data_IF_160620994088
#
_entry.id   IF_160620994088
#
_cell.length_a   1.000
_cell.length_b   1.000
_cell.length_c   1.000
_cell.angle_alpha   90.00
_cell.angle_beta   90.00
_cell.angle_gamma   90.00
#
_symmetry.space_group_name_H-M   'P 1'
#
loop_
_entity.id
_entity.type
_entity.pdbx_description
1 polymer ?
#
# COMPACT_ATOMS: atom_id res chain seq x y z
N UNK A 1 4.88 -50.11 -37.26
CA UNK A 1 5.64 -48.97 -37.19
C UNK A 1 6.64 -48.59 -38.53
N UNK A 2 6.52 -47.52 -39.49
CA UNK A 2 7.84 -47.49 -40.09
C UNK A 2 8.86 -46.63 -39.58
N UNK A 3 10.27 -47.14 -39.83
CA UNK A 3 11.31 -46.48 -39.47
C UNK A 3 10.95 -44.87 -39.23
N UNK A 4 10.27 -44.03 -40.20
CA UNK A 4 10.11 -42.77 -40.55
C UNK A 4 9.24 -42.49 -39.24
N UNK A 5 7.98 -43.47 -38.75
CA UNK A 5 7.15 -42.77 -37.90
C UNK A 5 7.79 -42.57 -36.63
N UNK A 6 8.94 -43.61 -36.18
CA UNK A 6 9.37 -43.79 -35.16
C UNK A 6 10.25 -42.32 -34.69
N UNK A 7 11.01 -41.96 -36.41
CA UNK A 7 12.14 -41.25 -35.86
C UNK A 7 11.47 -39.83 -35.64
N UNK A 8 9.92 -39.37 -36.45
CA UNK A 8 9.43 -38.72 -36.20
C UNK A 8 8.65 -38.30 -34.68
N UNK A 9 8.45 -39.17 -34.09
CA UNK A 9 7.70 -39.19 -32.74
C UNK A 9 8.82 -39.06 -31.88
N UNK A 10 10.21 -39.62 -31.98
CA UNK A 10 11.25 -38.89 -31.45
C UNK A 10 11.98 -37.52 -31.45
N UNK A 11 11.32 -37.10 -32.78
CA UNK A 11 11.74 -35.92 -32.86
C UNK A 11 11.35 -34.84 -32.18
N UNK A 12 9.66 -35.17 -32.37
CA UNK A 12 8.44 -34.40 -31.59
C UNK A 12 8.52 -34.51 -29.82
N UNK A 13 9.27 -35.49 -29.54
CA UNK A 13 9.43 -35.47 -28.13
C UNK A 13 10.76 -35.10 -27.55
N UNK A 14 11.37 -35.07 -28.56
CA UNK A 14 12.49 -33.99 -27.90
C UNK A 14 12.29 -32.88 -27.90
N UNK A 15 11.72 -31.95 -28.83
CA UNK A 15 11.29 -30.82 -29.22
C UNK A 15 9.98 -30.14 -28.53
N UNK A 16 9.22 -30.84 -27.82
CA UNK A 16 8.45 -30.78 -26.23
C UNK A 16 9.50 -30.94 -25.47
N UNK A 17 10.59 -31.83 -24.96
CA UNK A 17 11.16 -31.45 -23.87
C UNK A 17 11.81 -30.24 -23.49
N UNK A 18 12.26 -29.72 -24.50
CA UNK A 18 13.46 -28.70 -25.04
C UNK A 18 12.53 -27.45 -24.57
N UNK A 19 11.40 -27.65 -24.72
CA UNK A 19 10.60 -26.25 -24.39
C UNK A 19 10.10 -26.51 -23.01
N UNK A 20 10.08 -27.48 -22.82
CA UNK A 20 9.22 -27.16 -21.50
C UNK A 20 10.27 -26.78 -20.09
N UNK A 21 11.70 -26.84 -20.57
CA UNK A 21 12.98 -26.56 -19.35
C UNK A 21 13.22 -24.91 -19.55
N UNK A 22 12.75 -23.68 -20.42
CA UNK A 22 12.19 -22.55 -20.47
C UNK A 22 12.47 -22.32 -19.11
N UNK A 23 12.83 -22.49 -17.90
CA UNK A 23 12.18 -21.69 -16.98
C UNK A 23 12.80 -20.37 -16.77
N UNK A 24 11.16 -19.62 -16.86
CA UNK A 24 11.47 -17.91 -17.19
C UNK A 24 12.48 -18.04 -15.80
N UNK A 25 13.42 -17.27 -16.27
CA UNK A 25 14.29 -16.64 -15.06
C UNK A 25 13.33 -15.20 -14.53
N UNK A 26 12.83 -15.58 -13.85
CA UNK A 26 12.31 -14.65 -12.54
C UNK A 26 12.81 -13.30 -13.04
N UNK A 27 13.28 -11.99 -13.44
CA UNK A 27 14.05 -11.38 -13.33
C UNK A 27 13.05 -10.69 -11.80
N UNK A 28 14.45 -10.75 -10.50
CA UNK A 28 14.34 -10.00 -9.36
C UNK A 28 13.16 -8.74 -9.74
N UNK A 29 11.95 -8.41 -9.92
CA UNK A 29 11.70 -7.27 -10.15
C UNK A 29 12.11 -6.52 -8.89
N UNK A 30 12.89 -5.68 -8.91
CA UNK A 30 13.08 -4.84 -8.10
C UNK A 30 11.83 -4.45 -6.93
N UNK A 31 12.37 -5.44 -5.84
CA UNK A 31 10.96 -4.67 -4.69
C UNK A 31 10.69 -3.44 -4.65
N UNK A 32 9.70 -3.27 -5.20
CA UNK A 32 9.47 -1.87 -5.14
C UNK A 32 9.57 -1.33 -3.90
N UNK A 33 9.99 -0.13 -3.19
CA UNK A 33 9.99 0.29 -1.66
C UNK A 33 9.83 1.91 -2.21
N UNK A 34 9.07 2.63 -1.19
CA UNK A 34 9.64 4.02 -0.83
C UNK A 34 9.81 4.45 -0.21
N UNK A 35 10.63 5.51 1.01
CA UNK A 35 10.68 5.50 2.22
C UNK A 35 9.43 6.86 3.04
N UNK A 36 9.17 6.35 3.99
CA UNK A 36 8.18 7.45 4.65
C UNK A 36 8.75 7.42 5.86
N UNK A 37 8.14 8.46 7.14
CA UNK A 37 8.58 8.20 8.24
C UNK A 37 7.56 7.57 9.31
N UNK A 38 8.31 6.93 9.64
CA UNK A 38 7.45 6.35 11.38
C UNK A 38 7.42 7.01 12.36
N UNK A 39 6.25 7.07 13.26
CA UNK A 39 6.69 7.53 14.05
C UNK A 39 6.07 6.48 15.41
N UNK A 40 7.05 6.24 15.98
CA UNK A 40 7.36 5.51 17.79
C UNK A 40 6.32 6.30 18.99
N UNK A 41 5.83 5.68 19.85
CA UNK A 41 4.97 5.90 20.75
C UNK A 41 5.94 7.04 21.52
N UNK A 42 5.19 8.29 21.38
CA UNK A 42 5.68 9.21 21.67
C UNK A 42 6.18 10.54 20.77
N UNK A 43 6.20 9.82 18.80
CA UNK A 43 6.13 10.74 17.96
C UNK A 43 7.83 10.81 17.50
N UNK A 44 8.61 10.07 18.29
CA UNK A 44 9.79 9.65 17.52
C UNK A 44 9.70 9.39 15.97
N UNK A 45 10.63 9.87 15.60
CA UNK A 45 10.98 9.99 13.86
C UNK A 45 12.12 9.48 13.67
N UNK A 46 11.87 8.14 12.76
CA UNK A 46 12.59 7.25 12.38
C UNK A 46 11.75 7.05 10.82
N UNK A 47 13.01 6.61 10.09
CA UNK A 47 12.79 6.88 8.52
C UNK A 47 12.64 5.04 8.31
N UNK A 48 11.11 4.58 7.62
CA UNK A 48 11.34 3.04 7.47
C UNK A 48 10.77 3.28 5.62
N UNK A 49 10.98 1.79 4.83
CA UNK A 49 10.56 1.52 3.64
C UNK A 49 9.06 0.78 3.69
N UNK A 50 7.88 1.66 3.39
CA UNK A 50 6.70 0.55 2.54
C UNK A 50 6.90 0.24 1.70
N UNK A 51 6.49 -0.80 1.12
CA UNK A 51 6.71 -1.99 0.16
C UNK A 51 5.79 -1.69 -0.56
N UNK A 52 5.59 -1.90 -2.20
CA UNK A 52 4.87 -1.48 -2.86
C UNK A 52 4.19 -3.43 -3.27
N UNK A 53 3.39 -4.09 -2.57
CA UNK A 53 3.54 -5.43 -3.01
C UNK A 53 2.86 -5.98 -4.52
N UNK A 54 1.34 -4.26 -5.12
CA UNK A 54 0.85 -4.39 -6.02
C UNK A 54 0.99 -3.14 -6.69
N UNK A 55 1.12 -3.16 -8.01
CA UNK A 55 0.86 -2.16 -8.96
C UNK A 55 0.34 -2.16 -10.42
N UNK A 56 -0.88 -1.38 -10.63
CA UNK A 56 -1.53 -1.42 -11.84
C UNK A 56 -2.29 -0.06 -12.06
N UNK A 57 -2.19 0.50 -12.80
CA UNK A 57 -2.04 1.90 -13.62
C UNK A 57 -3.25 1.31 -14.74
N UNK A 58 -4.17 2.32 -15.29
CA UNK A 58 -4.63 2.93 -16.85
C UNK A 58 -4.67 4.53 -16.83
N UNK A 59 -5.48 4.76 -17.70
CA UNK A 59 -5.67 6.10 -18.03
C UNK A 59 -6.03 6.85 -16.98
N UNK A 60 -6.85 6.37 -15.83
CA UNK A 60 -7.57 7.27 -14.91
C UNK A 60 -7.21 7.53 -13.34
N UNK A 61 -6.57 5.91 -13.21
CA UNK A 61 -6.16 5.90 -11.74
C UNK A 61 -4.80 4.59 -11.55
N UNK A 62 -4.18 4.83 -10.76
CA UNK A 62 -3.28 3.10 -10.44
C UNK A 62 -3.62 2.58 -8.75
N UNK A 63 -3.77 1.94 -8.93
CA UNK A 63 -3.88 0.86 -8.18
C UNK A 63 -2.77 0.24 -7.26
N UNK A 64 -2.81 0.20 -5.73
CA UNK A 64 -1.24 0.33 -5.13
C UNK A 64 -2.44 -0.82 -4.06
N UNK A 65 -1.51 -1.83 -3.60
CA UNK A 65 -1.32 -2.17 -2.14
C UNK A 65 0.24 -2.50 -1.78
N UNK A 66 0.15 -1.50 -0.20
CA UNK A 66 1.44 -0.77 0.54
C UNK A 66 1.24 -1.69 1.99
N UNK A 67 2.56 -2.63 2.13
CA UNK A 67 2.44 -3.27 2.89
C UNK A 67 3.71 -1.57 3.91
N UNK A 68 3.49 -1.60 5.10
CA UNK A 68 3.81 -1.07 5.99
C UNK A 68 3.68 -1.05 7.19
N UNK A 69 4.83 -0.43 8.40
CA UNK A 69 4.92 -0.80 9.76
C UNK A 69 3.66 0.17 10.27
N UNK A 70 2.76 -0.43 10.88
CA UNK A 70 1.47 0.92 11.46
C UNK A 70 1.66 1.03 12.53
N UNK A 71 1.94 0.57 13.75
CA UNK A 71 2.34 0.61 15.15
C UNK A 71 3.32 -0.21 15.92
N UNK A 72 4.64 -0.23 16.85
CA UNK A 72 5.38 -0.80 16.97
C UNK A 72 5.39 -0.29 18.12
N UNK A 73 4.45 0.24 18.99
CA UNK A 73 4.50 1.15 20.11
C UNK A 73 3.47 -0.37 20.98
N UNK A 74 3.46 -1.33 20.89
CA UNK A 74 2.68 -2.23 21.78
C UNK A 74 2.99 -4.05 21.31
N UNK A 75 2.89 -4.94 21.89
CA UNK A 75 3.18 -6.26 21.47
C UNK A 75 3.15 -6.53 20.07
N UNK A 76 3.85 -7.29 19.20
CA UNK A 76 3.51 -7.89 18.13
C UNK A 76 2.46 -9.10 17.87
N UNK A 77 1.76 -9.40 18.84
CA UNK A 77 0.84 -10.18 19.27
C UNK A 77 -0.62 -9.40 18.31
N UNK A 78 -0.21 -8.14 18.69
CA UNK A 78 -1.33 -7.04 18.53
C UNK A 78 -1.25 -6.09 17.52
N UNK A 79 0.34 -6.26 17.07
CA UNK A 79 0.43 -5.30 16.30
C UNK A 79 1.33 -5.58 15.60
N UNK A 80 0.88 -5.54 13.28
CA UNK A 80 2.05 -6.33 12.79
C UNK A 80 1.59 -5.44 11.69
N UNK A 81 2.61 -5.38 10.55
CA UNK A 81 2.52 -4.72 9.41
C UNK A 81 0.83 -4.66 8.71
N UNK A 82 0.62 -3.56 8.43
CA UNK A 82 -0.45 -2.64 7.87
C UNK A 82 -0.65 -3.06 6.28
N UNK A 83 -1.77 -3.72 5.56
CA UNK A 83 -1.56 -3.69 3.94
C UNK A 83 -2.64 -2.94 3.79
N UNK A 84 -2.26 -1.54 2.84
CA UNK A 84 -3.23 -0.45 2.55
C UNK A 84 -3.52 -0.47 0.79
N UNK A 85 -4.63 -1.19 0.88
CA UNK A 85 -5.10 -0.45 -0.53
C UNK A 85 -5.53 0.95 -1.32
N UNK A 86 -4.66 0.99 -1.80
CA UNK A 86 -5.37 2.59 -2.19
C UNK A 86 -5.21 3.06 -3.74
N UNK A 87 -6.28 3.66 -4.37
CA UNK A 87 -6.24 4.01 -5.88
C UNK A 87 -5.95 5.54 -5.62
N UNK A 88 -4.99 6.13 -6.52
CA UNK A 88 -4.72 7.31 -6.87
C UNK A 88 -4.96 8.14 -7.93
N UNK A 89 -5.78 8.74 -8.64
CA UNK A 89 -5.67 9.69 -10.01
C UNK A 89 -4.83 9.85 -9.94
N UNK A 90 -4.35 9.24 -11.57
CA UNK A 90 -3.36 9.90 -12.37
C UNK A 90 -3.66 10.81 -13.48
N UNK A 91 -4.65 11.15 -13.68
CA UNK A 91 -5.86 11.51 -14.78
C UNK A 91 -5.75 13.19 -14.62
N UNK A 92 -5.08 13.76 -13.56
CA UNK A 92 -5.56 15.06 -12.87
C UNK A 92 -4.11 16.10 -13.86
N UNK A 93 -4.43 17.32 -13.93
CA UNK A 93 -3.50 17.90 -14.88
C UNK A 93 -1.97 18.47 -14.37
N UNK A 94 -2.08 18.12 -12.81
CA UNK A 94 -0.56 18.58 -12.22
C UNK A 94 -0.49 17.33 -10.81
N UNK A 95 0.54 16.72 -10.27
CA UNK A 95 0.72 15.89 -9.56
C UNK A 95 -0.14 16.37 -7.97
N UNK A 96 0.25 17.67 -7.87
CA UNK A 96 -0.28 18.30 -6.44
C UNK A 96 -1.80 18.50 -6.64
N UNK A 97 -2.80 17.99 -7.59
CA UNK A 97 -4.00 17.72 -7.57
C UNK A 97 -4.58 16.39 -8.16
N UNK A 98 -3.31 15.73 -8.16
CA UNK A 98 -3.53 14.12 -7.66
C UNK A 98 -3.90 13.83 -5.83
N UNK A 99 -5.25 12.85 -6.33
CA UNK A 99 -5.48 12.50 -5.08
C UNK A 99 -6.28 11.14 -4.60
N UNK A 100 -6.50 10.87 -3.34
CA UNK A 100 -7.45 9.39 -3.16
C UNK A 100 -8.65 9.13 -4.08
N UNK A 101 -8.67 7.89 -4.81
CA UNK A 101 -9.52 8.01 -5.47
C UNK A 101 -10.44 7.18 -4.50
N UNK A 102 -10.10 6.05 -3.68
CA UNK A 102 -10.11 4.68 -3.14
C UNK A 102 -9.34 4.45 -2.03
N UNK A 103 -9.35 3.68 -0.86
CA UNK A 103 -8.87 3.45 0.19
C UNK A 103 -9.72 2.65 1.04
N UNK A 104 -9.00 1.05 1.39
CA UNK A 104 -9.52 0.30 1.86
C UNK A 104 -7.75 -0.74 2.69
N UNK A 105 -8.48 -1.00 4.19
CA UNK A 105 -7.76 -1.99 4.75
C UNK A 105 -8.68 -3.08 4.71
N UNK A 106 -10.15 -3.19 4.07
CA UNK A 106 -10.94 -4.67 4.29
C UNK A 106 -10.87 -5.06 2.84
N UNK A 107 -12.30 -5.80 2.78
CA UNK A 107 -12.77 -6.84 1.84
C UNK A 107 -11.51 -7.59 1.51
N UNK A 108 -10.85 -8.33 1.93
CA UNK A 108 -9.53 -8.77 1.61
C UNK A 108 -8.64 -8.12 0.62
N UNK A 109 -8.75 -6.81 0.42
CA UNK A 109 -8.17 -6.21 -0.45
C UNK A 109 -6.06 -5.47 0.53
N UNK A 110 -6.64 -5.53 1.86
CA UNK A 110 -6.13 -4.76 2.78
C UNK A 110 -5.83 -5.88 4.28
N UNK A 111 -5.12 -4.91 5.18
CA UNK A 111 -5.01 -5.68 6.16
C UNK A 111 -4.80 -4.54 7.39
N UNK A 112 -5.61 -4.19 8.04
CA UNK A 112 -5.54 -3.48 9.09
C UNK A 112 -4.67 -3.71 10.48
N UNK A 113 -3.25 -3.10 11.02
CA UNK A 113 -2.04 -3.40 11.46
C UNK A 113 -2.01 -2.88 12.80
N UNK A 114 -3.09 -2.45 13.75
CA UNK A 114 -3.43 -1.78 14.77
C UNK A 114 -4.42 -3.41 15.71
N UNK A 115 -4.58 -2.96 16.90
CA UNK A 115 -5.77 -3.71 17.55
C UNK A 115 -6.59 -3.68 16.96
N UNK A 116 -7.64 -4.51 17.28
CA UNK A 116 -9.25 -4.49 16.61
C UNK A 116 -9.96 -5.50 17.43
N UNK A 117 -10.58 -4.46 18.51
CA UNK A 117 -10.66 -3.43 18.70
C UNK A 117 -9.51 -2.81 19.91
N UNK A 118 -9.63 -1.22 19.19
CA UNK A 118 -8.86 -0.15 19.96
C UNK A 118 -8.47 -0.50 21.08
N UNK A 119 -7.20 -0.94 21.45
CA UNK A 119 -6.61 -1.32 23.48
C UNK A 119 -7.46 -0.56 24.11
N UNK A 120 -7.09 0.96 23.74
CA UNK A 120 -7.78 1.88 24.52
C UNK A 120 -9.08 2.08 24.79
N UNK A 121 -9.91 1.81 23.86
CA UNK A 121 -11.66 2.09 23.81
C UNK A 121 -11.99 1.36 22.56
N UNK A 122 -12.66 0.17 23.53
CA UNK A 122 -13.36 -1.16 23.08
C UNK A 122 -14.05 -0.74 21.42
N UNK A 123 -15.09 0.78 21.48
CA UNK A 123 -15.88 0.77 20.64
C UNK A 123 -15.13 0.90 19.36
N UNK A 124 -13.56 1.52 19.21
CA UNK A 124 -13.30 1.73 17.95
C UNK A 124 -12.48 0.70 17.51
N UNK A 125 -13.35 -0.14 17.04
CA UNK A 125 -13.30 -1.40 16.09
C UNK A 125 -12.96 -0.96 14.50
N UNK A 126 -12.48 -1.69 13.70
CA UNK A 126 -11.62 -1.42 12.13
C UNK A 126 -13.00 -0.84 11.69
N UNK A 127 -14.37 -1.30 11.62
CA UNK A 127 -15.48 -0.70 11.08
C UNK A 127 -15.30 1.12 11.39
N UNK A 128 -15.15 0.90 12.53
CA UNK A 128 -15.23 2.53 13.22
C UNK A 128 -14.25 3.17 12.56
N UNK A 129 -13.07 2.57 12.88
CA UNK A 129 -11.77 3.40 12.60
C UNK A 129 -11.64 3.57 10.57
N UNK A 130 -12.53 2.80 9.76
CA UNK A 130 -12.53 2.66 8.31
C UNK A 130 -13.64 3.57 8.26
N UNK A 131 -15.00 4.35 9.37
CA UNK A 131 -15.48 5.73 9.34
C UNK A 131 -15.05 6.19 9.51
N UNK A 132 -14.53 6.70 10.38
CA UNK A 132 -13.87 7.51 11.14
C UNK A 132 -12.18 8.59 10.86
N UNK A 133 -11.53 7.42 9.79
CA UNK A 133 -9.99 7.86 10.06
C UNK A 133 -9.75 7.66 8.12
N UNK A 134 -9.78 6.40 7.53
CA UNK A 134 -9.80 5.61 6.53
C UNK A 134 -10.43 6.57 5.57
N UNK A 135 -12.04 6.48 5.03
CA UNK A 135 -12.86 6.88 4.22
C UNK A 135 -12.73 8.11 4.43
N UNK A 136 -12.47 9.39 5.58
CA UNK A 136 -12.17 10.67 5.32
C UNK A 136 -11.07 10.63 4.18
N UNK A 137 -10.13 9.94 3.98
CA UNK A 137 -8.93 10.48 3.02
C UNK A 137 -9.62 10.56 2.21
N UNK A 138 -10.40 9.64 0.98
CA UNK A 138 -10.99 9.72 0.19
C UNK A 138 -11.52 11.29 -0.79
N UNK A 139 -10.27 11.63 -1.41
CA UNK A 139 -10.61 12.96 -2.67
C UNK A 139 -9.75 13.41 -1.67
N UNK A 140 -8.59 13.41 -1.21
CA UNK A 140 -7.87 14.35 -0.47
C UNK A 140 -6.50 13.99 -1.38
N UNK A 141 -6.32 15.63 -1.81
CA UNK A 141 -5.22 15.70 -2.73
C UNK A 141 -4.09 15.73 -2.09
N UNK A 142 -2.84 15.25 -2.77
CA UNK A 142 -1.05 15.67 -2.57
C UNK A 142 -0.57 16.59 -1.91
N UNK A 143 -1.34 17.71 -2.53
CA UNK A 143 -1.82 19.19 -1.42
C UNK A 143 -2.07 19.57 -0.62
N UNK A 144 -2.88 18.34 0.13
CA UNK A 144 -3.10 18.70 1.65
C UNK A 144 -2.55 17.50 2.39
N UNK A 145 -2.35 16.58 1.80
CA UNK A 145 -1.10 16.03 2.47
C UNK A 145 0.26 16.04 3.25
N UNK A 146 0.38 17.25 1.56
CA UNK A 146 1.55 17.85 2.14
C UNK A 146 1.53 18.32 2.89
N UNK A 147 0.55 19.46 2.85
CA UNK A 147 0.27 20.56 3.99
C UNK A 147 0.32 20.06 5.45
N UNK A 148 -0.05 18.44 5.88
CA UNK A 148 -0.18 17.63 6.88
C UNK A 148 1.18 18.17 7.55
N UNK A 149 0.82 18.87 8.81
CA UNK A 149 1.83 18.86 10.13
C UNK A 149 2.64 17.91 10.63
N UNK A 150 2.40 16.89 10.41
CA UNK A 150 3.01 15.11 11.09
C UNK A 150 2.74 15.01 12.09
N UNK A 151 2.63 14.33 13.04
CA UNK A 151 2.53 13.57 14.20
C UNK A 151 1.42 14.33 15.20
N UNK A 152 0.77 13.61 15.64
CA UNK A 152 -0.26 14.26 16.60
C UNK A 152 -1.16 15.79 16.11
N UNK A 153 -1.31 16.11 14.84
CA UNK A 153 -1.78 16.70 13.60
C UNK A 153 -2.84 15.86 12.75
N UNK A 154 -4.06 16.35 12.40
CA UNK A 154 -5.02 15.78 11.40
C UNK A 154 -5.31 16.70 10.35
N UNK A 155 -5.45 16.25 8.93
CA UNK A 155 -6.29 17.10 8.19
C UNK A 155 -7.65 17.46 8.67
N UNK A 156 -8.64 18.25 8.11
CA UNK A 156 -9.76 18.70 8.69
C UNK A 156 -10.83 17.91 8.39
N UNK A 157 -10.68 16.86 7.80
CA UNK A 157 -11.54 15.70 7.27
C UNK A 157 -11.65 14.79 8.90
N UNK A 158 -10.24 15.08 9.46
CA UNK A 158 -10.35 13.49 10.31
C UNK A 158 -10.62 14.74 11.58
N UNK A 159 -11.35 13.71 12.75
CA UNK A 159 -11.83 14.23 14.11
C UNK A 159 -10.48 13.60 15.24
N UNK A 160 -9.65 14.79 15.50
CA UNK A 160 -9.03 14.08 16.50
C UNK A 160 -9.19 12.86 17.60
N UNK A 161 -10.68 13.37 18.17
CA UNK A 161 -11.51 12.63 19.23
C UNK A 161 -11.62 11.03 18.47
N UNK A 162 -12.00 11.00 17.56
CA UNK A 162 -12.10 9.90 16.99
C UNK A 162 -11.14 8.90 16.26
N UNK A 163 -9.65 9.15 16.42
CA UNK A 163 -8.45 8.54 16.32
C UNK A 163 -7.59 8.22 17.68
N UNK A 164 -8.44 8.83 19.06
CA UNK A 164 -7.84 9.17 20.25
C UNK A 164 -7.12 7.39 20.05
N UNK A 165 -5.90 7.30 21.34
CA UNK A 165 -5.33 6.26 21.34
C UNK A 165 -5.11 5.08 20.22
N UNK A 166 -5.35 5.26 19.07
CA UNK A 166 -4.38 5.19 17.53
C UNK A 166 -3.84 6.13 16.67
N UNK A 167 -3.35 7.08 17.30
CA UNK A 167 -2.37 7.97 16.86
C UNK A 167 -0.99 7.72 15.94
N UNK A 168 -0.69 6.58 16.72
CA UNK A 168 0.52 6.35 15.95
C UNK A 168 0.36 5.54 14.63
N UNK A 169 -0.64 5.05 14.88
CA UNK A 169 -1.04 3.91 13.63
C UNK A 169 -1.67 5.17 12.61
N UNK A 170 -2.22 6.24 12.90
CA UNK A 170 -3.20 7.02 11.92
C UNK A 170 -2.01 8.10 11.35
N UNK A 171 -0.92 8.15 12.10
CA UNK A 171 0.20 8.62 12.08
C UNK A 171 1.10 8.50 11.11
N UNK A 172 1.42 7.38 11.35
CA UNK A 172 1.79 6.19 9.91
C UNK A 172 1.31 6.03 8.88
N UNK A 173 -0.21 6.03 8.93
CA UNK A 173 -1.03 6.27 7.57
C UNK A 173 -0.86 7.62 6.62
N UNK A 174 -0.74 8.14 7.57
CA UNK A 174 -0.66 9.53 6.96
C UNK A 174 0.80 9.96 6.37
N UNK A 175 1.68 9.67 7.25
CA UNK A 175 3.35 9.80 6.47
C UNK A 175 3.36 8.53 5.51
N UNK A 176 2.74 7.24 5.54
CA UNK A 176 2.66 6.54 4.22
C UNK A 176 2.47 6.79 2.88
N UNK A 177 1.21 7.24 2.92
CA UNK A 177 0.16 8.08 2.17
C UNK A 177 0.99 9.38 1.55
N UNK A 178 1.67 9.99 2.42
CA UNK A 178 2.88 11.01 1.75
C UNK A 178 3.65 10.66 0.65
N UNK A 179 4.37 9.36 1.31
CA UNK A 179 5.22 8.59 0.47
C UNK A 179 5.36 8.18 -0.69
N UNK A 180 3.60 7.88 -0.42
CA UNK A 180 2.95 7.23 -1.83
C UNK A 180 2.66 8.23 -2.56
N UNK A 181 2.36 8.96 -2.50
CA UNK A 181 2.16 10.47 -3.24
C UNK A 181 3.28 10.89 -4.22
N UNK A 182 4.49 10.76 -3.23
CA UNK A 182 5.64 10.93 -3.59
C UNK A 182 6.37 10.10 -4.86
N UNK A 183 6.09 9.44 -4.47
CA UNK A 183 6.32 7.97 -5.49
C UNK A 183 5.54 8.01 -6.59
N UNK A 184 4.15 8.54 -6.77
CA UNK A 184 3.05 8.69 -7.75
C UNK A 184 2.93 9.66 -8.60
N UNK A 185 3.92 10.94 -8.08
CA UNK A 185 4.09 11.90 -8.64
C UNK A 185 5.04 11.78 -9.97
N UNK A 186 6.31 10.76 -9.17
CA UNK A 186 7.56 10.27 -9.60
C UNK A 186 7.53 9.58 -10.74
N UNK A 187 6.36 8.86 -10.46
CA UNK A 187 6.34 7.87 -12.26
C UNK A 187 5.04 7.85 -13.00
N UNK A 188 4.15 8.94 -13.04
CA UNK A 188 2.96 9.40 -13.65
C UNK A 188 2.81 10.81 -13.28
N UNK A 189 3.64 11.85 -13.37
CA UNK A 189 3.72 13.39 -13.69
C UNK A 189 4.75 13.44 -13.61
N UNK A 190 6.21 13.17 -13.92
CA UNK A 190 7.60 13.46 -14.04
C UNK A 190 7.63 12.98 -15.59
N UNK A 191 7.20 14.21 -16.44
CA UNK A 191 7.20 13.67 -18.00
C UNK A 191 7.82 15.21 -18.64
#
# INVERSE_FOLDING_TARGET
MSKATVIVLVVLLFVGFVCCCAREKFSEKDICTFPFTHYASGGTEETYQAVILFEQGNSTFTSYQVAYLSCTCRDTMVNYYSICYVEMLNSRPTADESAIRSITFGNNQGLWGDSNPNYYISEYTEEYMDEHLVQPLVRVTKAEIDAWKGYGTQIPQIDADAIAGATVSSGNLMSMLKGLFTYHAEHYYDH
#
